data_IF_317795538799
#
_entry.id   IF_317795538799
#
_cell.length_a   1.000
_cell.length_b   1.000
_cell.length_c   1.000
_cell.angle_alpha   90.00
_cell.angle_beta   90.00
_cell.angle_gamma   90.00
#
_symmetry.space_group_name_H-M   'P 1'
#
loop_
_entity.id
_entity.type
_entity.pdbx_description
1 polymer ?
#
# COMPACT_ATOMS: atom_id res chain seq x y z
N UNK A 1 6.87 -60.69 41.59
CA UNK A 1 7.68 -60.89 40.78
C UNK A 1 6.65 -59.80 39.33
N UNK A 2 6.23 -58.97 38.80
CA UNK A 2 5.53 -58.93 37.64
C UNK A 2 6.23 -57.74 37.01
N UNK A 3 6.40 -57.98 35.77
CA UNK A 3 7.28 -57.17 34.69
C UNK A 3 6.40 -55.99 34.20
N UNK A 4 6.42 -54.79 34.35
CA UNK A 4 5.80 -53.77 34.15
C UNK A 4 6.25 -53.27 32.51
N UNK A 5 5.14 -54.01 31.30
CA UNK A 5 5.48 -53.37 30.13
C UNK A 5 4.89 -52.03 30.15
N UNK A 6 6.25 -50.98 29.47
CA UNK A 6 6.16 -49.81 29.25
C UNK A 6 5.74 -49.43 27.42
N UNK A 7 4.56 -49.26 27.45
CA UNK A 7 3.95 -48.96 26.14
C UNK A 7 4.23 -47.57 26.13
N UNK A 8 5.76 -46.54 25.31
CA UNK A 8 5.62 -46.03 25.32
C UNK A 8 4.64 -45.24 23.87
N UNK A 9 3.71 -43.98 24.43
CA UNK A 9 3.26 -43.53 23.09
C UNK A 9 3.82 -42.12 22.87
N UNK A 10 4.60 -42.00 21.42
CA UNK A 10 4.99 -41.01 20.74
C UNK A 10 3.78 -39.88 20.50
N UNK A 11 3.72 -38.78 21.75
CA UNK A 11 2.79 -37.52 21.47
C UNK A 11 3.43 -37.04 20.20
N UNK A 12 3.19 -36.86 19.07
CA UNK A 12 3.79 -36.21 17.91
C UNK A 12 2.72 -34.68 18.01
N UNK A 13 3.30 -33.68 19.04
CA UNK A 13 3.11 -32.45 18.85
C UNK A 13 3.38 -31.81 17.60
N UNK A 14 2.30 -31.95 17.12
CA UNK A 14 2.12 -30.58 15.69
C UNK A 14 1.80 -29.50 16.47
N UNK A 15 3.59 -28.87 16.27
CA UNK A 15 3.60 -27.37 16.70
C UNK A 15 2.57 -26.77 15.31
N UNK A 16 1.63 -26.34 15.50
CA UNK A 16 0.99 -25.26 14.03
C UNK A 16 1.87 -23.87 14.28
N UNK A 17 3.04 -24.12 13.70
CA UNK A 17 3.88 -22.80 13.23
C UNK A 17 2.54 -21.50 13.00
N UNK A 18 2.65 -20.73 13.37
CA UNK A 18 1.44 -19.54 12.79
C UNK A 18 2.11 -19.26 12.07
N UNK A 19 1.11 -19.12 10.51
CA UNK A 19 1.00 -19.07 8.92
C UNK A 19 1.73 -17.40 9.05
N UNK A 20 2.86 -16.99 8.86
CA UNK A 20 3.54 -16.16 8.93
C UNK A 20 2.88 -14.88 7.48
N UNK A 21 1.14 -14.30 8.07
CA UNK A 21 0.85 -13.57 7.45
C UNK A 21 1.48 -12.24 6.75
N UNK A 22 1.57 -12.31 5.84
CA UNK A 22 2.94 -10.61 5.14
C UNK A 22 1.56 -9.62 5.65
N UNK A 23 2.00 -8.48 6.16
CA UNK A 23 1.21 -7.41 6.55
C UNK A 23 1.58 -6.12 5.73
N UNK A 24 2.07 -6.60 4.42
CA UNK A 24 2.46 -5.46 3.37
C UNK A 24 0.76 -5.39 2.78
N UNK A 25 0.47 -3.87 2.91
CA UNK A 25 -0.29 -3.63 1.43
C UNK A 25 -0.12 -3.53 0.31
N UNK A 26 -0.56 -3.54 -0.48
CA UNK A 26 -0.75 -3.17 -1.85
C UNK A 26 -1.73 -1.67 -2.24
N UNK A 27 -1.30 -0.69 -3.08
CA UNK A 27 -2.36 0.24 -3.75
C UNK A 27 -2.93 -0.38 -5.05
N UNK A 28 -4.40 -0.79 -5.38
CA UNK A 28 -4.87 -1.53 -6.31
C UNK A 28 -5.41 -0.20 -6.90
N UNK A 29 -4.95 0.31 -8.00
CA UNK A 29 -5.04 1.55 -8.47
C UNK A 29 -6.27 0.74 -10.03
N UNK A 30 -6.78 1.44 -10.22
CA UNK A 30 -7.73 1.03 -11.93
C UNK A 30 -7.69 2.18 -12.80
N UNK A 31 -6.64 3.27 -12.77
CA UNK A 31 -6.98 4.24 -14.02
C UNK A 31 -5.82 3.60 -15.45
N UNK A 32 -6.59 2.19 -16.09
CA UNK A 32 -6.24 1.50 -16.84
C UNK A 32 -7.51 0.92 -17.68
N UNK A 33 -7.27 0.47 -18.97
CA UNK A 33 -8.54 -0.11 -19.45
C UNK A 33 -7.95 -1.65 -20.03
N UNK A 34 -7.11 -2.59 -19.23
CA UNK A 34 -6.29 -3.36 -20.18
C UNK A 34 -6.11 -4.28 -18.36
N UNK A 35 -6.77 -3.95 -17.14
CA UNK A 35 -6.89 -4.50 -15.94
C UNK A 35 -6.94 -6.19 -16.50
N UNK A 36 -6.76 -6.70 -15.28
CA UNK A 36 -7.87 -7.74 -14.83
C UNK A 36 -9.04 -7.87 -14.46
N UNK A 37 -10.02 -8.65 -13.87
CA UNK A 37 -11.15 -8.76 -13.56
C UNK A 37 -10.50 -8.56 -11.66
N UNK A 38 -11.53 -8.13 -11.05
CA UNK A 38 -11.34 -7.83 -9.61
C UNK A 38 -11.22 -9.27 -8.89
N UNK A 39 -12.14 -10.43 -9.56
CA UNK A 39 -11.74 -11.34 -9.11
C UNK A 39 -10.24 -12.58 -9.27
N UNK A 40 -9.50 -11.88 -10.49
CA UNK A 40 -8.36 -12.16 -10.78
C UNK A 40 -7.39 -11.50 -10.09
N UNK A 41 -7.85 -10.41 -9.71
CA UNK A 41 -6.90 -9.73 -9.10
C UNK A 41 -7.06 -10.19 -7.07
N UNK A 42 -8.03 -10.40 -6.38
CA UNK A 42 -8.46 -10.66 -5.42
C UNK A 42 -7.04 -12.53 -5.29
N UNK A 43 -7.76 -13.14 -6.44
CA UNK A 43 -7.30 -14.35 -6.31
C UNK A 43 -5.07 -14.31 -6.20
N UNK A 44 -4.62 -13.45 -7.27
CA UNK A 44 -3.22 -12.87 -7.05
C UNK A 44 -3.35 -12.53 -5.63
N UNK A 45 -3.73 -11.43 -5.40
CA UNK A 45 -3.66 -10.93 -3.82
C UNK A 45 -3.41 -11.85 -2.84
N UNK A 46 -4.51 -13.29 -2.58
CA UNK A 46 -4.21 -14.48 -1.56
C UNK A 46 -3.23 -15.33 -2.31
N UNK A 47 -2.64 -15.37 -3.37
CA UNK A 47 -1.92 -16.04 -3.93
C UNK A 47 -0.28 -15.68 -3.48
N UNK A 48 -0.36 -14.08 -3.04
CA UNK A 48 1.12 -13.27 -2.72
C UNK A 48 0.99 -13.52 -1.27
N UNK A 49 -0.21 -13.89 -0.60
CA UNK A 49 -0.22 -13.46 0.87
C UNK A 49 -0.31 -12.05 1.38
N UNK A 50 -0.96 -11.28 0.29
CA UNK A 50 -1.13 -9.89 0.47
C UNK A 50 -2.66 -9.76 1.22
N UNK A 51 -2.40 -8.99 2.87
CA UNK A 51 -3.97 -9.20 3.30
C UNK A 51 -4.67 -8.07 3.83
N UNK A 52 -3.81 -6.87 2.64
CA UNK A 52 -4.33 -5.41 2.41
C UNK A 52 -4.49 -4.96 1.34
N UNK A 53 -5.36 -3.82 0.66
CA UNK A 53 -5.42 -3.41 -0.29
C UNK A 53 -6.31 -1.78 0.07
N UNK A 54 -5.86 -0.91 -0.64
CA UNK A 54 -6.37 0.37 -0.64
C UNK A 54 -6.75 0.50 -2.60
N UNK A 55 -8.07 1.26 -2.57
CA UNK A 55 -8.62 1.31 -3.69
C UNK A 55 -8.73 2.97 -3.68
N UNK A 56 -9.25 3.61 -4.59
CA UNK A 56 -9.42 5.03 -4.63
C UNK A 56 -10.50 6.00 -5.23
N UNK A 57 -11.75 4.23 -5.15
CA UNK A 57 -12.84 4.87 -4.96
C UNK A 57 -13.79 4.34 -4.11
N UNK A 58 -14.96 3.76 -4.26
CA UNK A 58 -16.04 2.85 -4.18
C UNK A 58 -16.40 1.64 -4.65
N UNK A 59 -15.61 1.06 -6.19
CA UNK A 59 -15.76 0.37 -6.84
C UNK A 59 -16.64 -0.86 -6.54
N UNK A 60 -18.10 -0.96 -6.79
CA UNK A 60 -19.03 -2.05 -6.27
C UNK A 60 -18.49 -3.19 -7.29
N UNK A 61 -17.99 -3.63 -7.38
CA UNK A 61 -17.21 -4.52 -8.32
C UNK A 61 -16.20 -5.64 -7.69
N UNK A 62 -14.89 -4.19 -6.95
CA UNK A 62 -14.15 -4.70 -6.31
C UNK A 62 -14.58 -4.81 -4.92
N UNK A 63 -15.50 -4.30 -4.21
CA UNK A 63 -16.26 -4.56 -3.06
C UNK A 63 -16.77 -6.14 -2.94
N UNK A 64 -17.48 -5.76 -4.15
CA UNK A 64 -17.90 -7.67 -3.82
C UNK A 64 -17.24 -8.77 -4.45
N UNK A 65 -16.24 -8.60 -5.07
CA UNK A 65 -15.21 -9.23 -5.47
C UNK A 65 -15.01 -10.08 -4.23
N UNK A 66 -14.27 -8.64 -3.37
CA UNK A 66 -13.22 -9.06 -2.28
C UNK A 66 -13.93 -9.53 -0.77
N UNK A 67 -15.29 -9.87 -1.31
CA UNK A 67 -16.29 -10.58 0.40
C UNK A 67 -15.72 -11.89 0.36
N UNK A 68 -15.58 -11.77 2.16
CA UNK A 68 -15.26 -13.36 2.51
C UNK A 68 -14.13 -13.71 2.29
N UNK A 69 -12.99 -12.84 1.89
CA UNK A 69 -11.51 -13.15 1.42
C UNK A 69 -10.66 -12.87 2.43
N UNK A 70 -10.91 -12.29 3.75
CA UNK A 70 -10.25 -11.59 4.57
C UNK A 70 -9.51 -10.48 4.59
N UNK A 71 -9.29 -9.92 3.65
CA UNK A 71 -8.51 -8.91 2.61
C UNK A 71 -8.84 -7.57 3.38
N UNK A 72 -8.32 -6.80 4.24
CA UNK A 72 -8.23 -5.23 4.54
C UNK A 72 -8.31 -4.62 3.47
N UNK A 73 -9.46 -3.59 3.18
CA UNK A 73 -9.66 -2.65 2.51
C UNK A 73 -9.70 -1.25 2.71
N UNK A 74 -9.05 -0.41 2.43
CA UNK A 74 -9.17 1.14 2.33
C UNK A 74 -10.01 1.54 1.00
N UNK A 75 -10.74 2.36 1.37
CA UNK A 75 -11.70 2.95 0.27
C UNK A 75 -11.51 4.33 0.49
N UNK A 76 -11.88 4.78 -0.57
CA UNK A 76 -11.55 6.44 -0.97
C UNK A 76 -13.18 7.25 -1.08
N UNK A 77 -13.44 8.54 -0.43
CA UNK A 77 -14.24 9.04 -1.11
C UNK A 77 -13.30 10.02 -1.92
N UNK A 78 -13.93 10.04 -3.24
CA UNK A 78 -13.08 11.13 -4.46
C UNK A 78 -12.87 12.58 -3.90
N UNK A 79 -11.82 13.20 -4.42
CA UNK A 79 -11.69 14.64 -4.17
C UNK A 79 -13.09 15.62 -4.33
N UNK A 80 -13.29 15.61 -5.53
CA UNK A 80 -14.71 16.13 -6.00
C UNK A 80 -15.76 15.75 -4.95
N UNK A 81 -15.91 14.85 -4.16
CA UNK A 81 -17.21 14.43 -3.23
C UNK A 81 -16.87 15.07 -2.09
N UNK A 82 -15.22 15.79 -1.92
CA UNK A 82 -15.37 15.94 -0.28
C UNK A 82 -15.98 17.28 -0.21
N UNK A 83 -16.45 17.85 -0.96
CA UNK A 83 -17.65 19.54 -0.22
C UNK A 83 -18.94 18.84 -0.25
N UNK A 84 -19.74 17.50 -0.96
CA UNK A 84 -20.76 17.23 -0.51
C UNK A 84 -20.55 16.69 0.81
N UNK A 85 -19.63 15.53 1.27
CA UNK A 85 -19.68 15.14 2.30
C UNK A 85 -19.71 16.49 3.93
N UNK A 86 -19.46 17.29 3.26
CA UNK A 86 -19.63 18.55 4.83
C UNK A 86 -21.25 17.67 5.46
N UNK A 87 -22.52 18.09 3.92
CA UNK A 87 -23.43 17.56 4.46
C UNK A 87 -23.36 16.21 5.55
N UNK A 88 -24.06 16.19 6.47
CA UNK A 88 -24.01 15.10 7.31
C UNK A 88 -25.25 14.19 6.69
N UNK A 89 -26.32 14.81 6.20
CA UNK A 89 -27.19 13.78 5.61
C UNK A 89 -26.37 13.16 4.03
N UNK A 90 -25.94 13.93 3.64
CA UNK A 90 -25.35 13.48 2.51
C UNK A 90 -24.25 12.29 2.55
N UNK A 91 -23.52 12.72 3.81
CA UNK A 91 -22.09 11.86 3.94
C UNK A 91 -22.84 10.59 4.77
N UNK A 92 -24.33 10.46 5.67
CA UNK A 92 -24.87 9.03 5.82
C UNK A 92 -25.13 8.65 4.69
N UNK A 93 -25.77 9.13 3.55
CA UNK A 93 -26.61 8.56 2.49
C UNK A 93 -25.11 7.91 1.41
N UNK A 94 -24.31 8.60 1.63
CA UNK A 94 -22.70 7.89 1.09
C UNK A 94 -22.44 6.64 1.69
N UNK A 95 -22.03 6.94 3.00
CA UNK A 95 -21.10 5.75 3.44
C UNK A 95 -22.96 4.55 3.42
N UNK A 96 -24.02 4.56 3.97
CA UNK A 96 -25.47 3.40 3.36
C UNK A 96 -25.36 3.38 2.02
N UNK A 97 -24.84 3.62 1.00
CA UNK A 97 -24.64 3.79 -0.36
C UNK A 97 -23.86 2.62 -0.72
N UNK A 98 -22.67 2.80 -0.17
CA UNK A 98 -21.18 2.62 -0.84
C UNK A 98 -20.04 1.52 0.17
N UNK A 99 -20.55 1.86 1.19
CA UNK A 99 -20.22 0.66 2.38
C UNK A 99 -20.34 -0.17 3.01
N UNK A 100 -21.99 0.03 3.61
CA UNK A 100 -23.06 -0.11 4.63
C UNK A 100 -23.66 -1.75 3.44
N UNK A 101 -23.47 -1.84 2.71
CA UNK A 101 -24.28 -3.17 1.25
C UNK A 101 -23.15 -4.07 1.94
N UNK A 102 -21.33 -3.98 1.90
CA UNK A 102 -20.79 -4.48 1.57
C UNK A 102 -20.00 -5.27 3.28
N UNK A 103 -21.01 -4.96 4.01
CA UNK A 103 -20.55 -4.89 5.61
C UNK A 103 -21.09 -6.26 6.00
N UNK A 104 -20.67 -7.60 6.81
CA UNK A 104 -19.79 -7.56 7.15
C UNK A 104 -18.42 -8.59 6.39
N UNK A 105 -19.21 -9.33 5.49
CA UNK A 105 -18.92 -9.93 4.02
C UNK A 105 -17.65 -9.37 3.39
N UNK A 106 -17.40 -7.93 2.77
CA UNK A 106 -15.86 -7.08 2.71
C UNK A 106 -15.67 -6.71 3.99
N UNK A 107 -14.34 -6.54 4.37
CA UNK A 107 -13.45 -6.32 5.23
C UNK A 107 -13.00 -4.27 4.90
N UNK A 108 -13.82 -3.96 4.98
CA UNK A 108 -13.46 -2.41 4.66
C UNK A 108 -13.35 -1.45 6.33
N UNK A 109 -11.75 -1.28 6.18
CA UNK A 109 -11.08 -1.22 7.36
C UNK A 109 -10.82 0.61 7.43
N UNK A 110 -11.04 0.92 6.18
CA UNK A 110 -10.49 2.30 6.71
C UNK A 110 -11.39 3.60 5.40
N UNK A 111 -11.23 4.75 5.47
CA UNK A 111 -11.91 5.48 4.23
C UNK A 111 -10.91 6.32 4.55
N UNK A 112 -10.40 6.97 3.23
CA UNK A 112 -9.66 7.84 3.30
C UNK A 112 -10.71 8.98 2.25
N UNK A 113 -10.79 9.97 3.11
CA UNK A 113 -11.96 11.13 2.77
C UNK A 113 -10.48 12.35 1.73
N UNK A 114 -11.05 12.00 0.41
CA UNK A 114 -9.83 12.66 -0.28
C UNK A 114 -8.35 11.95 0.07
N UNK A 115 -7.68 12.23 -1.13
CA UNK A 115 -6.35 12.16 -1.48
C UNK A 115 -5.32 13.29 -1.67
N UNK A 116 -4.53 13.34 -0.86
CA UNK A 116 -3.80 14.77 -1.23
C UNK A 116 -4.17 16.02 -1.36
N UNK A 117 -5.44 15.97 -0.32
CA UNK A 117 -6.19 17.29 -0.28
C UNK A 117 -5.24 18.87 0.21
N UNK A 118 -4.35 18.27 0.92
CA UNK A 118 -3.90 19.76 1.26
C UNK A 118 -2.62 20.19 0.47
N UNK A 119 -2.37 19.37 -0.09
CA UNK A 119 -1.23 20.10 -1.80
C UNK A 119 -1.72 20.10 -2.78
N UNK A 120 -3.11 19.86 -3.17
CA UNK A 120 -4.14 20.78 -3.89
C UNK A 120 -3.97 22.07 -4.24
N UNK A 121 -4.38 22.83 -5.09
CA UNK A 121 -4.29 24.08 -5.42
C UNK A 121 -5.69 24.83 -5.34
N UNK A 122 -6.58 24.22 -4.36
CA UNK A 122 -8.35 24.62 -4.34
C UNK A 122 -8.25 25.00 -2.69
N UNK A 123 -7.74 25.74 -2.09
CA UNK A 123 -8.30 26.31 -0.71
C UNK A 123 -9.82 26.00 -0.47
N UNK A 124 -10.56 25.87 -0.85
CA UNK A 124 -12.01 24.88 -1.07
C UNK A 124 -11.77 24.08 -0.16
N UNK A 125 -11.47 23.07 -1.47
CA UNK A 125 -11.52 21.33 -1.07
C UNK A 125 -10.45 21.65 0.12
N UNK A 126 -9.28 22.09 0.76
CA UNK A 126 -8.74 21.58 2.20
C UNK A 126 -9.32 22.53 2.77
N UNK A 127 -10.39 23.52 2.82
CA UNK A 127 -11.08 23.65 4.01
C UNK A 127 -12.62 22.93 4.57
N UNK A 128 -13.13 22.38 3.52
CA UNK A 128 -13.72 21.16 3.62
C UNK A 128 -13.38 20.16 3.99
N UNK A 129 -12.34 19.70 4.12
CA UNK A 129 -11.49 18.10 4.14
C UNK A 129 -11.86 17.75 5.73
N UNK A 130 -11.97 18.28 7.04
CA UNK A 130 -12.01 17.80 8.89
C UNK A 130 -13.38 18.31 8.36
N UNK A 131 -14.81 18.97 8.15
CA UNK A 131 -15.98 18.61 7.96
C UNK A 131 -16.38 17.87 7.39
N UNK A 132 -15.92 17.05 5.97
CA UNK A 132 -16.27 15.70 5.67
C UNK A 132 -16.25 14.76 6.32
N UNK A 133 -14.57 14.75 7.12
CA UNK A 133 -14.36 13.54 7.97
C UNK A 133 -15.21 13.43 8.94
N UNK A 134 -15.64 14.52 9.69
CA UNK A 134 -16.52 14.23 10.95
C UNK A 134 -17.84 14.05 10.15
N UNK A 135 -18.85 14.42 9.09
CA UNK A 135 -20.03 14.08 8.89
C UNK A 135 -19.04 12.55 8.44
N UNK A 136 -18.68 12.43 7.50
CA UNK A 136 -18.40 10.29 7.49
C UNK A 136 -18.49 9.77 8.74
N UNK A 137 -17.43 10.20 9.91
CA UNK A 137 -17.54 9.49 11.05
C UNK A 137 -18.85 9.24 11.55
N UNK A 138 -19.15 10.39 11.73
CA UNK A 138 -20.64 10.64 12.61
C UNK A 138 -21.53 9.48 11.59
N UNK A 139 -21.86 9.85 10.33
CA UNK A 139 -22.47 8.63 9.51
C UNK A 139 -22.18 7.15 10.31
N UNK A 140 -20.71 6.83 10.17
CA UNK A 140 -20.63 5.23 10.49
C UNK A 140 -20.57 5.35 12.17
N UNK A 141 -20.89 5.90 13.12
CA UNK A 141 -21.24 6.09 14.42
C UNK A 141 -22.85 5.57 14.57
N UNK A 142 -23.57 6.65 13.56
CA UNK A 142 -24.86 6.13 13.56
C UNK A 142 -25.21 4.80 13.18
N UNK A 143 -24.57 3.99 12.12
CA UNK A 143 -24.54 2.64 11.58
C UNK A 143 -24.19 1.55 12.70
N UNK A 144 -23.07 2.08 13.73
CA UNK A 144 -22.67 1.23 14.58
C UNK A 144 -21.48 0.71 13.40
N UNK A 145 -20.75 1.36 12.93
CA UNK A 145 -20.04 0.83 11.96
C UNK A 145 -18.16 1.45 12.27
N UNK A 146 -18.18 2.37 12.91
CA UNK A 146 -16.87 3.35 13.57
C UNK A 146 -15.90 2.40 14.26
N UNK A 147 -16.19 1.45 15.00
CA UNK A 147 -15.49 0.37 15.38
C UNK A 147 -14.59 -0.52 14.96
N UNK A 148 -14.69 -0.41 13.21
CA UNK A 148 -14.23 -1.17 12.11
C UNK A 148 -13.39 -0.41 11.42
N UNK A 149 -13.76 0.81 11.12
CA UNK A 149 -13.26 1.86 10.16
C UNK A 149 -12.63 2.92 10.76
N UNK A 150 -11.41 3.24 10.20
CA UNK A 150 -10.99 4.42 10.75
C UNK A 150 -10.96 5.26 9.59
N UNK A 151 -11.28 6.36 9.75
CA UNK A 151 -11.08 7.85 9.15
C UNK A 151 -10.09 8.59 9.34
N UNK A 152 -9.62 8.92 7.95
CA UNK A 152 -8.62 9.77 7.72
C UNK A 152 -8.13 10.14 5.87
N UNK A 153 -7.33 11.03 5.81
CA UNK A 153 -7.18 11.39 4.57
C UNK A 153 -5.50 11.24 4.24
N UNK A 154 -5.08 10.61 2.82
CA UNK A 154 -3.92 10.44 2.69
C UNK A 154 -2.73 11.65 2.35
N UNK A 155 -1.83 11.90 2.67
CA UNK A 155 -0.76 13.00 2.77
C UNK A 155 0.40 13.07 1.95
N UNK A 156 0.46 14.27 1.26
CA UNK A 156 2.03 14.29 1.00
C UNK A 156 2.30 15.52 1.41
N UNK A 157 3.74 16.03 0.72
CA UNK A 157 4.19 17.09 1.40
C UNK A 157 3.86 18.73 1.89
N UNK A 158 3.33 17.72 3.23
CA UNK A 158 2.28 18.69 4.30
C UNK A 158 3.37 19.50 4.97
N UNK A 159 4.99 19.16 5.12
CA UNK A 159 6.06 19.52 6.17
C UNK A 159 6.97 20.71 5.48
N UNK A 160 7.06 21.36 6.45
CA UNK A 160 8.29 22.63 6.11
C UNK A 160 9.40 22.09 6.60
N UNK A 161 10.16 21.74 7.78
CA UNK A 161 10.94 20.64 8.14
C UNK A 161 11.03 19.41 7.80
N UNK A 162 12.05 19.09 7.25
CA UNK A 162 11.71 17.46 7.52
C UNK A 162 13.46 16.88 7.69
N UNK A 163 14.59 17.59 7.38
CA UNK A 163 15.54 17.15 7.37
C UNK A 163 16.66 18.30 9.39
N UNK A 164 17.07 17.66 9.82
CA UNK A 164 16.91 15.98 10.42
C UNK A 164 15.66 15.73 10.95
N UNK A 165 15.26 14.62 10.45
CA UNK A 165 13.37 14.40 10.97
C UNK A 165 13.16 14.93 12.39
N UNK A 166 13.89 15.02 13.28
CA UNK A 166 13.79 15.33 14.56
C UNK A 166 13.25 17.31 14.81
N UNK A 167 13.54 17.57 13.68
CA UNK A 167 13.19 19.09 13.17
C UNK A 167 11.74 19.18 12.36
N UNK A 168 11.00 17.73 11.74
CA UNK A 168 9.73 17.65 11.62
C UNK A 168 8.83 18.75 11.62
N UNK A 169 8.48 19.38 10.95
CA UNK A 169 7.38 20.77 11.14
C UNK A 169 6.39 20.64 10.10
N UNK A 170 5.06 20.85 9.82
CA UNK A 170 4.24 21.55 9.30
C UNK A 170 4.17 22.51 8.58
N UNK A 171 4.23 23.19 7.50
CA UNK A 171 4.04 24.45 6.96
C UNK A 171 3.66 25.23 7.96
N UNK A 172 3.98 26.46 8.46
CA UNK A 172 2.96 27.48 8.87
C UNK A 172 1.85 27.52 8.54
N UNK A 173 1.39 27.83 7.34
CA UNK A 173 0.09 28.23 6.65
C UNK A 173 -1.07 27.39 6.75
N UNK A 174 -0.43 25.98 6.92
CA UNK A 174 -0.99 24.81 7.30
C UNK A 174 -1.74 24.58 8.36
N UNK A 175 -1.35 25.36 9.61
CA UNK A 175 -1.32 24.76 11.18
C UNK A 175 -2.86 25.25 11.29
N UNK A 176 -3.64 26.19 10.92
CA UNK A 176 -5.24 26.17 10.79
C UNK A 176 -6.06 24.96 10.32
N UNK A 177 -5.57 24.24 9.12
CA UNK A 177 -6.09 23.11 8.60
C UNK A 177 -5.74 21.57 9.28
N UNK A 178 -4.13 21.71 9.61
CA UNK A 178 -4.02 20.61 10.29
C UNK A 178 -3.83 20.26 11.91
N UNK A 179 -4.17 21.42 12.57
CA UNK A 179 -4.45 21.49 13.93
C UNK A 179 -6.24 20.55 14.37
N UNK A 180 -6.94 21.01 13.13
CA UNK A 180 -8.07 20.48 13.97
C UNK A 180 -8.69 18.68 13.08
N UNK A 181 -7.62 18.75 12.03
CA UNK A 181 -7.42 17.41 11.27
C UNK A 181 -7.14 16.49 12.35
N UNK A 182 -5.57 16.89 13.24
CA UNK A 182 -5.07 16.29 14.10
C UNK A 182 -5.61 15.56 15.70
N UNK A 183 -6.56 16.42 15.77
CA UNK A 183 -7.63 16.49 16.79
C UNK A 183 -8.73 15.98 16.52
N UNK A 184 -9.23 15.95 15.48
CA UNK A 184 -10.01 14.87 14.87
C UNK A 184 -9.56 13.21 15.10
N UNK A 185 -7.89 13.13 14.50
CA UNK A 185 -7.38 11.75 14.21
C UNK A 185 -7.53 11.50 15.73
N UNK A 186 -6.84 12.36 16.83
CA UNK A 186 -6.40 11.53 18.40
C UNK A 186 -7.97 11.29 18.92
N UNK A 187 -9.07 11.86 19.03
CA UNK A 187 -10.70 11.55 18.98
C UNK A 187 -10.97 10.53 19.13
N UNK A 188 -10.70 9.76 17.51
CA UNK A 188 -11.58 9.17 16.83
C UNK A 188 -10.61 7.63 16.85
N UNK A 189 -8.91 8.48 17.11
CA UNK A 189 -8.12 6.71 17.18
C UNK A 189 -7.64 6.48 15.97
N UNK A 190 -7.81 7.29 15.05
CA UNK A 190 -7.47 7.22 13.48
C UNK A 190 -6.03 7.51 13.04
N UNK A 191 -5.48 6.40 12.12
CA UNK A 191 -3.95 7.56 11.58
C UNK A 191 -4.07 8.45 11.25
N UNK A 192 -2.96 8.69 11.03
CA UNK A 192 -2.10 9.34 9.76
C UNK A 192 -1.76 8.93 8.83
N UNK A 193 -2.53 8.93 7.47
CA UNK A 193 -2.20 8.03 6.49
C UNK A 193 -1.40 9.30 5.70
N UNK A 194 -0.09 8.72 5.48
CA UNK A 194 1.44 9.73 4.52
C UNK A 194 1.15 8.87 3.07
N UNK A 195 1.65 9.98 2.20
CA UNK A 195 2.21 8.87 0.66
C UNK A 195 3.56 9.37 0.71
N UNK A 196 4.50 8.96 1.40
CA UNK A 196 5.88 8.86 1.19
C UNK A 196 6.72 7.98 0.30
N UNK A 197 7.43 9.03 -0.60
CA UNK A 197 8.55 8.60 -2.03
C UNK A 197 9.89 9.21 -1.81
N UNK A 198 10.91 8.63 -1.07
CA UNK A 198 12.14 8.43 -1.26
C UNK A 198 12.70 8.46 -2.84
N UNK A 199 11.98 8.30 -3.80
CA UNK A 199 12.38 8.17 -4.99
C UNK A 199 11.97 9.60 -5.81
N UNK A 200 11.25 10.92 -5.19
CA UNK A 200 11.15 11.94 -5.53
C UNK A 200 12.26 12.91 -5.03
N UNK A 201 12.63 13.05 -3.74
CA UNK A 201 13.69 13.20 -3.61
C UNK A 201 14.99 12.71 -3.79
N UNK A 202 15.76 11.25 -4.64
CA UNK A 202 16.49 11.33 -5.49
C UNK A 202 16.57 11.33 -7.04
N UNK A 203 15.19 11.58 -7.20
CA UNK A 203 14.75 12.55 -8.38
C UNK A 203 15.46 14.11 -8.81
N UNK A 204 14.72 14.38 -7.83
CA UNK A 204 15.24 16.04 -8.15
C UNK A 204 16.72 16.73 -7.58
N UNK A 205 17.43 15.59 -6.78
CA UNK A 205 18.89 16.18 -5.98
C UNK A 205 19.61 14.22 -5.97
N UNK A 206 19.87 13.65 -7.14
CA UNK A 206 20.58 12.59 -7.46
C UNK A 206 21.92 13.23 -6.98
N UNK A 207 22.84 14.31 -6.81
CA UNK A 207 23.87 14.26 -6.65
C UNK A 207 23.95 14.64 -5.04
N UNK A 208 23.22 14.66 -4.23
CA UNK A 208 22.69 14.98 -2.87
C UNK A 208 22.04 13.96 -1.98
N UNK A 209 21.56 13.33 -2.54
CA UNK A 209 20.45 12.22 -2.28
C UNK A 209 21.50 10.95 -2.75
N UNK A 210 22.14 10.38 -1.75
CA UNK A 210 22.53 8.99 -1.98
C UNK A 210 21.44 8.11 -2.74
N UNK A 211 21.81 7.25 -3.38
CA UNK A 211 20.82 6.34 -4.17
C UNK A 211 20.70 4.80 -3.70
N UNK A 212 21.90 4.53 -2.34
CA UNK A 212 22.02 3.56 -1.47
C UNK A 212 20.70 3.76 -0.08
N UNK A 213 20.73 5.31 0.41
CA UNK A 213 19.37 5.25 1.11
C UNK A 213 18.81 5.77 1.17
N UNK A 214 18.34 5.88 -0.38
CA UNK A 214 16.63 6.16 -0.65
C UNK A 214 16.25 4.42 -1.24
N UNK A 215 17.12 3.26 -1.24
CA UNK A 215 16.93 2.05 -1.59
C UNK A 215 16.87 1.13 -0.36
N UNK A 216 17.19 1.51 0.77
CA UNK A 216 17.45 0.86 1.69
C UNK A 216 18.45 -0.29 1.67
N UNK A 217 19.31 0.40 1.17
CA UNK A 217 20.91 -0.49 0.82
C UNK A 217 21.63 0.22 1.86
N UNK A 218 22.64 -0.55 2.30
CA UNK A 218 23.61 -0.01 3.59
C UNK A 218 24.74 1.30 3.04
N UNK A 219 24.10 2.47 3.96
CA UNK A 219 25.14 3.42 3.56
C UNK A 219 26.30 3.52 4.80
N UNK A 220 27.14 4.13 4.00
CA UNK A 220 28.27 4.32 4.46
C UNK A 220 28.69 5.23 6.10
N UNK A 221 28.40 4.84 7.22
CA UNK A 221 28.79 6.26 8.50
C UNK A 221 27.52 5.48 9.21
N UNK A 222 27.36 6.45 10.49
CA UNK A 222 26.43 6.01 11.65
C UNK A 222 25.30 7.13 11.55
N UNK A 223 24.67 7.25 10.61
CA UNK A 223 23.60 7.81 10.49
C UNK A 223 22.08 7.27 11.53
N UNK A 224 21.65 7.94 12.29
CA UNK A 224 20.27 7.09 13.27
C UNK A 224 19.44 6.62 12.33
N UNK A 225 19.21 7.03 11.11
CA UNK A 225 18.02 6.65 9.92
C UNK A 225 19.05 6.23 8.65
N UNK A 226 19.03 4.47 8.68
CA UNK A 226 19.59 3.90 7.46
C UNK A 226 18.88 3.65 6.20
N UNK A 227 17.25 4.52 5.96
CA UNK A 227 16.56 4.66 4.75
C UNK A 227 15.99 6.17 5.17
N UNK A 228 15.66 6.30 3.92
CA UNK A 228 15.08 7.62 3.63
C UNK A 228 13.15 7.01 3.98
N UNK A 229 12.92 6.52 4.04
CA UNK A 229 11.21 6.27 4.28
C UNK A 229 11.76 6.38 5.86
N UNK A 230 12.09 5.68 6.26
CA UNK A 230 11.77 6.24 8.09
C UNK A 230 12.09 7.55 8.62
N UNK A 231 13.17 8.00 7.97
CA UNK A 231 13.19 9.08 7.75
C UNK A 231 12.03 10.49 7.88
N UNK A 232 11.79 10.09 6.54
CA UNK A 232 10.19 10.65 6.40
C UNK A 232 9.07 10.30 7.22
N UNK A 233 8.54 9.40 7.62
CA UNK A 233 7.68 8.95 8.71
C UNK A 233 7.87 9.60 9.84
N UNK A 234 9.22 9.17 10.39
CA UNK A 234 9.85 10.38 11.82
C UNK A 234 9.56 11.28 11.48
N UNK A 235 9.69 12.29 10.40
CA UNK A 235 9.68 13.88 10.40
C UNK A 235 8.18 14.32 10.61
N UNK A 236 7.10 13.45 10.04
CA UNK A 236 5.90 13.49 10.43
C UNK A 236 5.57 13.35 11.93
N UNK A 237 5.87 12.21 12.11
CA UNK A 237 5.68 11.83 13.86
C UNK A 237 5.83 13.12 14.38
N UNK A 238 7.23 13.48 14.21
CA UNK A 238 7.61 14.68 14.99
C UNK A 238 7.03 15.83 14.63
N UNK A 239 6.43 16.55 13.66
CA UNK A 239 5.71 17.45 13.25
C UNK A 239 4.55 17.22 13.91
N UNK A 240 3.78 16.04 14.02
CA UNK A 240 2.43 15.95 14.79
C UNK A 240 2.69 16.05 16.77
N UNK A 241 3.86 15.72 16.90
CA UNK A 241 4.16 15.55 18.24
C UNK A 241 4.32 16.94 18.68
N UNK A 242 4.64 17.82 17.29
CA UNK A 242 5.05 19.72 18.37
C UNK A 242 3.96 20.48 18.00
N UNK A 243 2.75 20.05 17.63
CA UNK A 243 1.56 19.96 17.66
C UNK A 243 0.50 19.60 19.12
N UNK A 244 1.44 19.37 19.98
CA UNK A 244 0.80 17.98 20.70
C UNK A 244 -0.09 16.88 20.95
N UNK A 245 0.06 16.32 19.29
CA UNK A 245 -0.67 14.97 19.53
C UNK A 245 0.26 14.33 18.94
N UNK A 246 1.18 13.61 19.76
CA UNK A 246 2.32 12.58 19.55
C UNK A 246 1.77 11.46 19.76
N UNK A 247 0.51 11.32 19.99
CA UNK A 247 -0.14 10.10 20.51
C UNK A 247 -0.76 9.09 18.78
N UNK A 248 -0.92 9.96 18.00
CA UNK A 248 -1.45 9.84 16.42
C UNK A 248 -0.88 8.77 15.74
N UNK A 249 -1.44 7.69 15.34
CA UNK A 249 -0.16 6.79 14.81
C UNK A 249 0.01 7.45 13.07
N UNK A 250 1.39 7.04 12.59
CA UNK A 250 1.82 7.38 11.28
C UNK A 250 1.29 6.20 10.57
N UNK A 251 0.98 6.06 9.59
CA UNK A 251 0.91 5.01 8.21
C UNK A 251 1.41 5.47 6.92
N UNK A 252 2.00 4.54 5.94
CA UNK A 252 2.17 5.04 5.32
C UNK A 252 1.22 4.42 3.80
N UNK A 253 0.27 5.14 3.86
CA UNK A 253 -0.71 5.14 2.83
C UNK A 253 -0.51 4.65 0.82
N UNK A 254 0.58 5.16 0.73
CA UNK A 254 1.51 4.86 -0.74
C UNK A 254 3.18 5.01 -0.26
N UNK A 255 3.90 4.18 -0.99
CA UNK A 255 5.06 4.48 -1.54
C UNK A 255 5.64 3.74 -2.38
N UNK A 256 6.26 3.94 -3.17
CA UNK A 256 7.00 2.99 -4.43
C UNK A 256 8.22 3.81 -5.35
N UNK A 257 8.64 3.45 -6.35
CA UNK A 257 9.10 3.49 -7.57
C UNK A 257 9.62 2.99 -8.88
N UNK A 258 8.89 3.72 -9.76
CA UNK A 258 8.84 3.86 -11.09
C UNK A 258 9.86 2.71 -11.58
N UNK A 259 9.53 1.84 -12.76
CA UNK A 259 10.53 0.95 -13.28
C UNK A 259 11.15 1.55 -14.33
N UNK A 260 10.65 2.23 -14.89
CA UNK A 260 10.72 3.15 -16.65
C UNK A 260 10.16 4.59 -16.08
N UNK A 261 11.07 5.53 -16.23
CA UNK A 261 10.71 7.10 -16.86
C UNK A 261 10.65 7.91 -17.94
N UNK A 262 10.77 9.33 -17.85
CA UNK A 262 11.28 9.95 -19.28
C UNK A 262 12.77 10.38 -18.74
N UNK A 263 13.46 10.92 -19.49
CA UNK A 263 14.98 11.02 -19.65
C UNK A 263 15.60 12.26 -18.68
N UNK A 264 14.55 13.10 -17.78
CA UNK A 264 14.68 13.94 -16.76
C UNK A 264 14.16 12.66 -15.45
N UNK A 265 13.77 11.39 -15.15
CA UNK A 265 13.55 11.06 -14.09
C UNK A 265 14.50 9.89 -13.72
N UNK A 266 15.37 10.64 -13.35
CA UNK A 266 16.65 9.84 -13.00
C UNK A 266 16.45 8.82 -11.94
N UNK A 267 16.96 7.61 -12.20
CA UNK A 267 16.72 7.02 -11.11
C UNK A 267 15.45 5.71 -11.14
N UNK A 268 14.26 5.96 -12.20
CA UNK A 268 13.54 5.30 -12.90
C UNK A 268 13.94 3.94 -13.57
N UNK A 269 14.26 3.15 -13.17
CA UNK A 269 14.55 1.92 -13.79
C UNK A 269 14.04 0.69 -12.96
N UNK A 270 14.17 -0.84 -14.13
CA UNK A 270 13.65 -1.83 -13.22
C UNK A 270 14.17 -1.94 -11.94
N UNK A 271 15.88 -1.72 -12.31
CA UNK A 271 17.17 -2.33 -11.16
C UNK A 271 16.57 -1.47 -9.82
N UNK A 272 16.69 -0.63 -9.79
CA UNK A 272 15.84 0.47 -8.79
C UNK A 272 14.63 -0.07 -8.57
N UNK A 273 13.63 0.04 -8.91
CA UNK A 273 12.66 -0.23 -8.80
C UNK A 273 12.22 -1.61 -7.82
N UNK A 274 12.81 -2.85 -8.60
CA UNK A 274 13.20 -4.44 -7.61
C UNK A 274 13.44 -4.16 -6.46
N UNK A 275 14.98 -3.20 -6.43
CA UNK A 275 15.79 -2.62 -4.99
C UNK A 275 14.96 -2.21 -3.83
N UNK A 276 14.24 -0.86 -4.25
CA UNK A 276 13.45 -0.75 -3.31
C UNK A 276 12.22 -1.77 -2.63
N UNK A 277 11.49 -2.03 -3.59
CA UNK A 277 10.04 -2.90 -3.49
C UNK A 277 10.69 -4.34 -2.57
N UNK A 278 11.53 -4.71 -3.38
CA UNK A 278 12.32 -6.13 -2.15
C UNK A 278 12.57 -5.72 -1.21
N UNK A 279 13.44 -4.56 -0.82
CA UNK A 279 13.74 -4.08 0.63
C UNK A 279 12.94 -3.68 1.29
N UNK A 280 11.71 -2.97 1.14
CA UNK A 280 10.77 -2.44 1.90
C UNK A 280 9.99 -4.13 2.07
N UNK A 281 9.57 -4.88 1.48
CA UNK A 281 9.38 -6.11 1.69
C UNK A 281 10.21 -7.08 2.65
N UNK A 282 11.02 -6.76 2.56
CA UNK A 282 12.03 -7.61 3.71
C UNK A 282 12.10 -6.93 4.95
N UNK A 283 11.14 -5.86 5.29
CA UNK A 283 11.76 -4.63 6.17
C UNK A 283 10.31 -5.12 6.87
N UNK A 284 9.06 -5.36 5.74
CA UNK A 284 7.91 -5.10 6.87
C UNK A 284 7.77 -6.68 7.28
N UNK A 285 8.58 -7.80 6.66
CA UNK A 285 8.73 -9.42 7.06
C UNK A 285 9.08 -9.58 8.01
N UNK A 286 10.20 -8.06 8.96
CA UNK A 286 10.73 -8.47 10.34
C UNK A 286 10.32 -7.28 11.40
N UNK A 287 9.21 -7.18 10.80
CA UNK A 287 7.80 -6.21 11.37
C UNK A 287 8.60 -5.00 11.65
N UNK A 288 9.41 -4.51 11.30
CA UNK A 288 10.36 -3.38 11.56
C UNK A 288 9.60 -1.52 11.99
N UNK A 289 9.61 -1.55 12.96
CA UNK A 289 9.26 0.47 13.22
C UNK A 289 10.38 1.01 12.53
N UNK A 290 10.00 2.69 12.79
CA UNK A 290 10.69 3.49 13.05
C UNK A 290 12.14 3.51 13.53
N UNK A 291 13.06 3.93 13.61
CA UNK A 291 13.78 4.42 15.19
C UNK A 291 13.16 5.57 16.32
N UNK A 292 11.89 6.27 15.99
CA UNK A 292 11.51 6.64 17.02
C UNK A 292 10.01 5.78 17.80
N UNK A 293 9.74 5.07 16.74
CA UNK A 293 8.68 3.79 17.31
C UNK A 293 9.69 2.23 16.83
N UNK A 294 10.48 1.74 17.54
CA UNK A 294 10.75 0.87 17.02
C UNK A 294 9.77 -0.48 17.41
N UNK A 295 8.91 -0.20 18.20
CA UNK A 295 8.68 -1.50 18.65
C UNK A 295 7.21 -1.49 17.98
N UNK A 296 6.81 -0.75 16.97
CA UNK A 296 5.78 -0.49 16.22
C UNK A 296 5.80 -0.40 14.70
N UNK A 297 5.54 -2.28 14.60
CA UNK A 297 5.51 -2.29 13.16
C UNK A 297 4.97 -1.13 12.16
N UNK A 298 5.94 -0.59 11.52
CA UNK A 298 5.44 0.87 10.26
C UNK A 298 4.43 -0.24 9.36
N UNK A 299 3.28 0.01 9.49
CA UNK A 299 2.16 -0.43 8.14
C UNK A 299 2.42 0.60 6.94
N UNK A 300 2.02 -0.24 5.83
CA UNK A 300 3.09 0.33 4.37
C UNK A 300 1.99 -0.19 3.38
N UNK A 301 1.30 0.66 2.43
CA UNK A 301 0.89 0.22 1.50
C UNK A 301 1.60 0.53 -0.11
N UNK A 302 2.29 -0.51 -0.62
CA UNK A 302 2.65 -0.22 -2.10
C UNK A 302 2.59 0.51 -2.67
N UNK A 303 2.65 1.36 -3.53
CA UNK A 303 1.91 1.81 -4.73
C UNK A 303 3.13 1.29 -5.73
N UNK A 304 2.38 0.54 -7.13
CA UNK A 304 1.16 0.03 -6.90
C UNK A 304 0.95 -1.39 -7.60
N UNK A 305 0.24 -2.19 -7.09
CA UNK A 305 -0.24 -3.64 -7.93
C UNK A 305 0.29 -3.78 -9.13
N UNK A 306 -0.35 -2.96 -9.99
CA UNK A 306 0.14 -2.93 -11.70
C UNK A 306 0.50 -2.04 -12.14
N UNK A 307 1.16 -2.03 -13.40
CA UNK A 307 1.22 -0.67 -14.34
C UNK A 307 -0.46 0.21 -14.81
N UNK A 308 -0.62 1.37 -14.73
CA UNK A 308 -1.89 2.00 -15.40
C UNK A 308 -1.65 2.87 -16.57
N UNK A 309 -1.81 2.09 -17.46
CA UNK A 309 -1.47 3.04 -18.83
C UNK A 309 -2.80 4.14 -19.34
N UNK A 310 -3.24 4.55 -18.36
CA UNK A 310 -4.13 5.49 -18.68
C UNK A 310 -4.22 6.77 -17.94
N UNK A 311 -2.68 6.50 -16.15
CA UNK A 311 -2.36 7.76 -15.73
C UNK A 311 -1.82 8.89 -16.66
N UNK A 312 -2.28 9.86 -16.47
CA UNK A 312 -1.69 11.08 -17.19
C UNK A 312 0.08 11.56 -16.71
N UNK A 313 0.04 12.30 -17.23
CA UNK A 313 1.42 12.77 -16.33
C UNK A 313 2.75 12.23 -17.53
N UNK A 314 4.06 12.77 -16.52
CA UNK A 314 5.60 11.76 -16.96
C UNK A 314 5.29 9.88 -16.85
N UNK A 315 6.40 9.61 -17.71
CA UNK A 315 6.57 8.49 -17.88
C UNK A 315 6.10 7.46 -16.92
N UNK A 316 7.18 7.75 -15.73
CA UNK A 316 7.03 7.18 -14.53
C UNK A 316 5.43 6.90 -14.00
N UNK A 317 4.64 7.48 -14.55
CA UNK A 317 3.22 7.56 -13.70
C UNK A 317 2.62 5.99 -14.18
N UNK A 318 3.38 5.59 -15.32
CA UNK A 318 2.55 4.44 -16.08
C UNK A 318 3.35 3.32 -15.46
N UNK A 319 4.20 3.33 -14.67
CA UNK A 319 5.12 2.42 -14.64
C UNK A 319 5.40 2.17 -13.14
N UNK A 320 4.55 1.98 -12.09
CA UNK A 320 4.78 1.67 -10.93
C UNK A 320 4.53 0.15 -10.12
N UNK A 321 3.80 -0.38 -11.15
CA UNK A 321 3.67 -1.83 -11.43
C UNK A 321 4.32 -2.47 -10.50
N UNK A 322 4.31 -3.41 -9.45
CA UNK A 322 4.52 -4.65 -9.40
C UNK A 322 4.66 -5.97 -10.61
N UNK A 323 3.43 -5.70 -10.83
CA UNK A 323 2.68 -6.32 -12.39
C UNK A 323 2.31 -5.78 -13.67
N UNK A 324 2.45 -5.96 -14.57
CA UNK A 324 1.58 -5.97 -16.07
C UNK A 324 0.32 -6.40 -15.79
N UNK A 325 -0.31 -5.72 -16.79
CA UNK A 325 -1.72 -5.56 -17.03
C UNK A 325 -2.16 -7.56 -17.00
N UNK A 326 -1.05 -7.93 -17.76
CA UNK A 326 -1.92 -9.27 -17.68
C UNK A 326 -1.21 -10.05 -16.72
N UNK A 327 -1.04 -9.90 -15.50
CA UNK A 327 -0.86 -10.44 -14.17
C UNK A 327 0.76 -10.92 -14.99
N UNK A 328 1.98 -10.84 -15.76
CA UNK A 328 3.38 -11.03 -15.46
C UNK A 328 4.20 -9.90 -14.58
N UNK A 329 4.62 -10.33 -13.82
CA UNK A 329 5.74 -9.72 -13.24
C UNK A 329 6.43 -8.68 -14.03
N UNK A 330 6.56 -7.20 -13.86
CA UNK A 330 8.23 -6.37 -14.35
C UNK A 330 8.99 -6.87 -13.88
N UNK A 331 8.86 -7.20 -12.35
CA UNK A 331 10.37 -7.53 -11.72
C UNK A 331 9.58 -8.15 -10.23
N UNK A 332 11.13 -9.30 -10.03
CA UNK A 332 10.09 -10.33 -8.87
C UNK A 332 11.03 -10.20 -7.97
N UNK A 333 10.17 -9.11 -6.70
CA UNK A 333 10.53 -9.04 -5.83
C UNK A 333 10.57 -10.20 -4.27
N UNK A 334 9.92 -11.56 -4.77
CA UNK A 334 10.25 -12.59 -3.58
C UNK A 334 9.00 -12.84 -3.20
N UNK A 335 7.69 -11.89 -3.60
CA UNK A 335 6.53 -12.45 -2.97
C UNK A 335 6.09 -13.98 -3.21
N UNK A 336 5.94 -14.28 -4.48
CA UNK A 336 5.75 -15.77 -4.24
C UNK A 336 6.95 -17.11 -3.89
N UNK A 337 8.48 -16.49 -3.87
CA UNK A 337 9.04 -17.63 -3.07
C UNK A 337 8.96 -17.71 -1.53
N UNK A 338 8.28 -16.52 -0.98
CA UNK A 338 7.58 -16.71 0.03
C UNK A 338 6.64 -17.68 0.55
N UNK A 339 5.78 -17.64 -0.94
CA UNK A 339 4.82 -18.54 -0.35
C UNK A 339 4.65 -19.95 -0.68
N UNK A 340 6.01 -20.38 -1.28
CA UNK A 340 6.63 -22.03 -1.65
C UNK A 340 7.11 -22.49 -0.48
N UNK A 341 7.93 -21.93 -0.02
CA UNK A 341 9.07 -21.96 1.50
C UNK A 341 8.54 -22.41 2.62
N UNK A 342 7.19 -22.54 2.49
CA UNK A 342 6.43 -23.26 3.81
C UNK A 342 6.51 -25.20 4.11
N UNK A 343 7.17 -25.48 3.23
CA UNK A 343 7.95 -27.23 3.44
C UNK A 343 9.07 -27.30 2.90
N UNK A 344 9.86 -27.27 4.07
CA UNK A 344 11.25 -27.59 4.08
C UNK A 344 11.28 -28.40 5.19
N UNK A 345 10.78 -29.83 5.10
CA UNK A 345 10.92 -30.91 5.94
C UNK A 345 12.69 -31.40 6.21
N UNK A 346 12.84 -31.01 7.46
CA UNK A 346 14.41 -31.57 7.89
C UNK A 346 14.06 -33.29 7.99
N UNK A 347 14.28 -33.56 6.76
CA UNK A 347 15.21 -35.10 7.00
C UNK A 347 16.51 -35.19 6.40
N UNK A 348 17.05 -35.32 7.83
CA UNK A 348 18.77 -35.92 8.03
C UNK A 348 18.67 -37.29 7.61
N UNK A 349 19.39 -38.11 6.51
CA UNK A 349 19.82 -39.00 6.49
C UNK A 349 21.15 -39.28 5.57
N UNK A 350 22.57 -39.58 6.36
CA UNK A 350 23.28 -40.02 5.96
C UNK A 350 23.07 -41.77 5.67
N UNK A 351 23.62 -42.09 4.31
CA UNK A 351 24.39 -43.64 3.70
C UNK A 351 24.44 -43.45 2.46
N UNK A 352 25.76 -43.39 2.20
CA UNK A 352 26.61 -44.10 1.20
C UNK A 352 26.44 -44.85 -0.16
N UNK A 353 26.57 -45.07 -1.08
CA UNK A 353 27.36 -46.05 -2.53
C UNK A 353 26.17 -46.83 -2.81
N UNK A 354 26.63 -46.33 -4.50
CA UNK A 354 26.95 -47.43 -5.71
C UNK A 354 25.63 -47.73 -6.52
N UNK A 355 25.99 -47.80 -7.78
CA UNK A 355 25.53 -48.28 -9.31
C UNK A 355 24.98 -47.70 -10.10
N UNK A 356 25.98 -47.66 -11.29
CA UNK A 356 25.38 -47.31 -12.37
C UNK A 356 24.46 -47.57 -13.26
N UNK A 357 23.87 -46.78 -13.97
CA UNK A 357 23.55 -46.85 -15.91
C UNK A 357 22.84 -46.34 -16.32
N UNK A 358 22.72 -45.39 -17.43
CA UNK A 358 22.19 -44.26 -18.31
C UNK A 358 20.64 -44.91 -18.92
N UNK A 359 19.78 -44.37 -18.92
CA UNK A 359 18.93 -43.89 -20.51
C UNK A 359 18.26 -42.81 -20.94
N UNK A 360 18.45 -42.57 -22.06
CA UNK A 360 17.60 -41.17 -22.78
C UNK A 360 15.98 -41.69 -23.00
N UNK A 361 15.74 -40.49 -22.90
CA UNK A 361 14.61 -40.43 -22.81
C UNK A 361 13.87 -39.07 -23.74
N UNK A 362 13.27 -38.88 -24.77
CA UNK A 362 12.83 -37.77 -25.89
C UNK A 362 12.22 -36.55 -25.31
N UNK A 363 12.01 -35.50 -25.21
CA UNK A 363 11.03 -34.75 -25.10
C UNK A 363 9.90 -34.83 -26.64
N UNK A 364 8.60 -34.84 -26.37
CA UNK A 364 7.72 -34.88 -27.40
C UNK A 364 6.71 -33.55 -27.02
N UNK A 365 7.24 -32.77 -27.95
CA UNK A 365 6.23 -31.15 -27.95
C UNK A 365 5.12 -31.97 -28.24
N UNK A 366 4.05 -31.28 -27.91
CA UNK A 366 2.85 -30.95 -28.14
C UNK A 366 2.65 -30.06 -28.77
N UNK A 367 1.30 -30.10 -30.35
CA UNK A 367 0.90 -29.12 -31.09
C UNK A 367 -0.08 -27.92 -30.30
N UNK A 368 -0.11 -26.38 -31.26
CA UNK A 368 -1.45 -25.97 -30.88
C UNK A 368 -2.48 -25.99 -31.76
N UNK A 369 -3.82 -25.40 -31.56
CA UNK A 369 -4.85 -25.27 -31.85
C UNK A 369 -6.13 -24.87 -30.98
N UNK A 370 -6.92 -24.02 -31.35
CA UNK A 370 -7.03 -22.83 -32.26
C UNK A 370 -8.07 -22.04 -31.44
N UNK A 371 -8.10 -20.45 -32.09
CA UNK A 371 -8.97 -19.24 -31.94
C UNK A 371 -10.50 -19.47 -32.05
N UNK A 372 -11.15 -19.17 -31.15
CA UNK A 372 -12.67 -19.11 -31.87
C UNK A 372 -12.88 -17.33 -31.31
N UNK A 373 -13.46 -16.41 -32.25
CA UNK A 373 -14.07 -14.56 -32.16
C UNK A 373 -15.47 -14.91 -31.95
N UNK A 374 -15.68 -14.61 -30.53
CA UNK A 374 -17.23 -14.42 -30.65
C UNK A 374 -17.11 -12.60 -30.37
N UNK A 375 -17.72 -11.74 -30.86
CA UNK A 375 -18.22 -10.34 -31.23
C UNK A 375 -19.28 -10.46 -30.17
N UNK A 376 -19.11 -9.88 -28.85
CA UNK A 376 -20.45 -8.95 -28.22
C UNK A 376 -20.11 -7.82 -28.14
N UNK A 377 -21.46 -7.39 -28.69
CA UNK A 377 -22.20 -5.80 -28.82
C UNK A 377 -21.88 -4.94 -27.56
N UNK A 378 -21.27 -4.04 -28.09
CA UNK A 378 -21.41 -2.47 -26.96
C UNK A 378 -23.10 -2.22 -27.08
N UNK A 379 -23.26 -2.06 -25.75
CA UNK A 379 -24.57 -1.03 -25.29
C UNK A 379 -23.73 0.53 -24.99
N UNK A 380 -23.99 1.38 -25.67
CA UNK A 380 -23.63 2.76 -24.75
C UNK A 380 -24.04 2.94 -23.26
N UNK A 381 -23.27 3.09 -22.39
CA UNK A 381 -24.13 3.86 -21.33
C UNK A 381 -23.04 5.45 -21.28
N UNK A 382 -23.86 6.17 -21.68
CA UNK A 382 -23.56 7.50 -22.03
C UNK A 382 -24.05 8.56 -20.25
N UNK A 383 -22.78 8.79 -19.86
CA UNK A 383 -22.46 9.87 -18.48
C UNK A 383 -21.47 10.15 -18.01
N UNK A 384 -21.14 11.40 -18.00
CA UNK A 384 -20.02 11.93 -17.07
C UNK A 384 -19.34 11.38 -16.26
N UNK A 385 -17.59 11.53 -16.67
CA UNK A 385 -16.52 11.06 -15.44
C UNK A 385 -15.46 11.11 -16.64
N UNK A 386 -15.06 13.00 -16.97
CA UNK A 386 -13.78 13.01 -17.71
C UNK A 386 -13.10 14.15 -16.39
N UNK A 387 -13.25 14.45 -15.57
CA UNK A 387 -12.62 15.61 -14.81
C UNK A 387 -12.13 15.27 -13.26
N UNK A 388 -12.24 14.33 -12.62
CA UNK A 388 -11.66 13.75 -11.43
C UNK A 388 -10.15 13.11 -10.99
N UNK A 389 -9.48 13.56 -12.65
CA UNK A 389 -7.85 12.32 -12.59
C UNK A 389 -6.89 13.98 -12.61
N UNK A 390 -7.52 14.98 -12.76
CA UNK A 390 -6.53 16.04 -12.71
C UNK A 390 -5.57 16.81 -11.68
N UNK A 391 -5.66 15.96 -10.57
CA UNK A 391 -5.15 15.53 -9.32
C UNK A 391 -3.34 15.31 -9.26
N UNK A 392 -2.92 14.59 -10.52
CA UNK A 392 -1.79 13.76 -10.56
C UNK A 392 -0.82 14.74 -11.20
N UNK A 393 -0.52 15.84 -11.17
CA UNK A 393 0.10 16.36 -12.05
C UNK A 393 1.35 17.96 -11.28
N UNK A 394 0.80 18.11 -10.05
CA UNK A 394 1.32 19.04 -9.43
C UNK A 394 2.14 18.73 -8.09
N UNK A 395 3.67 17.84 -7.94
CA UNK A 395 4.36 17.18 -7.19
C UNK A 395 5.79 18.51 -7.02
N UNK A 396 5.58 19.69 -5.71
CA UNK A 396 6.73 20.02 -4.92
C UNK A 396 6.63 18.63 -4.13
N UNK A 397 7.50 17.77 -4.65
CA UNK A 397 8.47 17.00 -3.48
C UNK A 397 9.46 17.77 -3.17
N UNK A 398 9.61 17.80 -1.46
CA UNK A 398 9.89 18.61 -0.67
C UNK A 398 11.29 19.37 -1.15
N UNK A 399 11.13 20.70 -1.06
CA UNK A 399 11.77 21.61 -1.20
C UNK A 399 13.24 21.01 0.15
N UNK A 400 12.64 20.19 1.03
CA UNK A 400 13.75 20.43 2.13
C UNK A 400 14.30 19.50 2.89
N UNK A 401 14.79 18.67 2.30
CA UNK A 401 15.63 17.35 2.28
C UNK A 401 17.34 17.48 2.49
N UNK A 402 17.62 18.94 2.01
CA UNK A 402 19.07 19.52 1.71
C UNK A 402 19.46 20.99 1.80
N UNK A 403 20.67 20.49 3.34
CA UNK A 403 21.75 21.49 2.90
C UNK A 403 22.45 21.66 2.19
#
# INVERSE_FOLDING_TARGET
MAVSILLGSRIVSIVWLPSTWFFLGSNYGQVANNLPSPEQVRLLLTSLRITKTRIYDTNPGVLTAFANTGIDLIVTVPNEAVGMMMDPRQALQWVMTNVQPYFPATKITGISVGNEVYTSDDPTLMSNLVPALLSIHSALVQLGLDSYNHVSTANSAVLENSYPPSMGSFKPEMANLVVPFLQFLAATKSPFWINAYPYFAYKDSPAKVSLDYVLFKRTQGWLRYDNMLYAQVDAVIFAIARLGYGGVEVRVSETGWPSKGDPNEVGATVENARAYNRNLLLRQIRSEGTPVRPNQRLEVYLFALFNEDMKPGPTSERNYGLYQPDGTMVYNVGLAALTSSASVSLTSSATRENGETMNRIHVMRLPPCPNTTKKKQQRQYTGGGTKAIESFATWIALRVIIR
#
